data_IF_529529097902
#
_entry.id   IF_529529097902
#
_cell.length_a   1.000
_cell.length_b   1.000
_cell.length_c   1.000
_cell.angle_alpha   90.00
_cell.angle_beta   90.00
_cell.angle_gamma   90.00
#
_symmetry.space_group_name_H-M   'P 1'
#
loop_
_entity.id
_entity.type
_entity.pdbx_description
1 polymer ?
#
# COMPACT_ATOMS: atom_id res chain seq x y z
N UNK A 1 7.91 -9.64 2.57
CA UNK A 1 8.45 -8.18 2.32
C UNK A 1 8.60 -7.74 3.66
N UNK A 2 10.06 -7.04 4.30
CA UNK A 2 10.21 -7.00 5.40
C UNK A 2 10.08 -5.43 5.31
N UNK A 3 9.15 -4.50 6.47
CA UNK A 3 8.97 -3.38 6.59
C UNK A 3 9.69 -3.04 8.03
N UNK A 4 10.28 -2.04 8.27
CA UNK A 4 10.93 -1.88 9.56
C UNK A 4 10.35 -0.63 9.73
N UNK A 5 9.97 -0.62 11.17
CA UNK A 5 9.06 1.18 11.35
C UNK A 5 9.35 1.19 12.48
N UNK A 6 10.55 2.29 12.73
CA UNK A 6 11.16 2.57 14.10
C UNK A 6 12.31 1.34 14.06
N UNK A 7 12.52 0.56 15.48
CA UNK A 7 13.29 -0.53 15.63
C UNK A 7 12.29 -1.55 15.28
N UNK A 8 10.85 -1.97 15.30
CA UNK A 8 10.30 -2.94 14.86
C UNK A 8 10.48 -3.20 13.44
N UNK A 9 10.29 -4.48 12.98
CA UNK A 9 10.42 -5.32 11.68
C UNK A 9 9.13 -5.86 11.78
N UNK A 10 8.15 -5.64 10.33
CA UNK A 10 6.90 -6.64 10.22
C UNK A 10 7.23 -7.28 9.19
N UNK A 11 6.87 -8.60 8.83
CA UNK A 11 6.36 -9.19 7.48
C UNK A 11 5.01 -8.64 6.60
N UNK A 12 5.31 -8.20 5.60
CA UNK A 12 4.41 -7.29 4.76
C UNK A 12 4.29 -8.03 3.65
N UNK A 13 2.88 -9.07 3.07
CA UNK A 13 2.68 -9.97 2.09
C UNK A 13 2.02 -8.86 1.25
N UNK A 14 2.85 -8.25 0.06
CA UNK A 14 2.30 -7.44 -0.92
C UNK A 14 2.20 -8.47 -2.57
N UNK A 15 2.52 -9.58 -2.26
CA UNK A 15 1.77 -10.58 -2.68
C UNK A 15 0.39 -10.85 -3.12
N UNK A 16 -0.36 -10.47 -1.93
CA UNK A 16 -2.19 -10.12 -1.94
C UNK A 16 -1.77 -8.51 -1.78
N UNK A 17 -2.88 -8.98 -3.35
CA UNK A 17 -3.24 -7.54 -4.11
C UNK A 17 -4.08 -6.63 -2.55
N UNK A 18 -5.09 -7.22 -1.89
CA UNK A 18 -5.69 -6.54 -0.75
C UNK A 18 -4.84 -6.03 0.40
N UNK A 19 -3.49 -6.35 0.48
CA UNK A 19 -2.35 -5.29 1.31
C UNK A 19 -1.90 -4.30 0.33
N UNK A 20 -2.16 -4.39 -1.29
CA UNK A 20 -1.59 -3.00 -1.81
C UNK A 20 -2.89 -2.18 -2.28
N UNK A 21 -3.70 -2.55 -2.23
CA UNK A 21 -5.32 -1.87 -2.12
C UNK A 21 -5.62 -0.98 -0.87
N UNK A 22 -5.10 -1.74 0.33
CA UNK A 22 -5.31 -1.64 1.66
C UNK A 22 -3.79 0.17 1.72
N UNK A 23 -2.74 0.19 1.21
CA UNK A 23 -2.05 1.08 1.00
C UNK A 23 -2.65 2.36 -0.01
N UNK A 24 -3.21 1.62 -1.38
CA UNK A 24 -3.86 3.46 -1.87
C UNK A 24 -4.65 3.75 -1.23
N UNK A 25 -5.67 3.19 -0.41
CA UNK A 25 -6.34 4.14 0.53
C UNK A 25 -6.05 4.23 1.64
N UNK A 26 -4.81 4.24 1.91
CA UNK A 26 -4.30 5.09 2.76
C UNK A 26 -3.52 6.09 2.34
N UNK A 27 -3.38 6.32 1.39
CA UNK A 27 -2.31 6.76 0.40
C UNK A 27 -3.45 8.29 0.07
N UNK A 28 -4.67 8.00 -0.12
CA UNK A 28 -5.45 8.76 -0.71
C UNK A 28 -6.43 9.22 0.71
N UNK A 29 -6.14 8.63 1.56
CA UNK A 29 -6.79 9.18 3.19
C UNK A 29 -5.87 10.14 3.60
N UNK A 30 -4.37 9.93 3.50
CA UNK A 30 -3.36 10.95 4.05
C UNK A 30 -3.49 12.27 3.09
N UNK A 31 -3.71 11.98 1.29
CA UNK A 31 -3.53 13.42 1.04
C UNK A 31 -4.85 13.80 1.30
N UNK A 32 -6.12 13.57 1.89
CA UNK A 32 -7.15 14.04 1.75
C UNK A 32 -7.00 14.75 3.46
N UNK A 33 -6.62 14.32 4.24
CA UNK A 33 -6.44 14.83 5.69
C UNK A 33 -5.70 16.06 5.22
N UNK A 34 -4.41 15.58 4.88
CA UNK A 34 -3.57 16.89 4.59
C UNK A 34 -4.20 18.19 3.72
N UNK A 35 -4.98 17.61 2.47
CA UNK A 35 -5.17 18.99 2.06
C UNK A 35 -6.41 19.80 3.01
N UNK A 36 -6.38 18.90 3.98
CA UNK A 36 -7.58 19.78 5.15
C UNK A 36 -6.97 20.64 6.26
N UNK A 37 -5.87 20.60 6.30
CA UNK A 37 -5.23 21.24 7.57
C UNK A 37 -5.29 22.95 6.96
N UNK A 38 -5.34 23.56 8.52
CA UNK A 38 -5.16 24.67 8.30
C UNK A 38 -3.98 25.69 7.81
N UNK A 39 -3.38 27.06 7.51
CA UNK A 39 -2.29 27.45 7.45
C UNK A 39 -1.50 27.42 8.71
N UNK A 40 0.06 26.94 8.65
CA UNK A 40 0.55 26.99 9.44
C UNK A 40 0.70 28.41 10.62
N UNK A 41 0.19 29.04 10.50
CA UNK A 41 -0.08 30.66 11.64
C UNK A 41 -1.29 30.32 11.95
N UNK A 42 -2.05 29.55 11.66
CA UNK A 42 -3.45 29.11 12.47
C UNK A 42 -3.09 28.74 14.14
N UNK A 43 -4.12 29.15 15.11
CA UNK A 43 -3.73 28.77 16.34
C UNK A 43 -4.58 27.21 16.68
N UNK A 44 -5.26 26.52 15.54
CA UNK A 44 -5.67 25.20 15.56
C UNK A 44 -4.81 24.48 15.17
N UNK A 45 -3.55 24.86 14.34
CA UNK A 45 -2.33 24.14 13.70
C UNK A 45 -2.21 22.59 14.17
N UNK A 46 -1.94 22.69 15.71
CA UNK A 46 -1.52 21.65 15.95
C UNK A 46 -1.83 20.70 16.34
N UNK A 47 -3.43 20.81 16.84
CA UNK A 47 -4.42 20.00 17.02
C UNK A 47 -4.87 19.04 16.04
N UNK A 48 -4.81 20.03 14.94
CA UNK A 48 -4.95 19.85 13.64
C UNK A 48 -4.22 18.45 12.90
N UNK A 49 -2.97 18.97 12.93
CA UNK A 49 -1.67 18.07 12.68
C UNK A 49 -1.86 16.70 13.47
N UNK A 50 -2.37 16.45 14.72
CA UNK A 50 -2.46 15.79 15.70
C UNK A 50 -3.78 14.46 14.67
N UNK A 51 -4.80 15.19 14.28
CA UNK A 51 -5.85 14.34 13.65
C UNK A 51 -5.52 13.78 12.18
N UNK A 52 -4.46 14.45 12.05
CA UNK A 52 -3.69 14.10 10.71
C UNK A 52 -2.84 13.14 11.03
N UNK A 53 -2.21 13.34 11.50
CA UNK A 53 -1.19 12.14 12.03
C UNK A 53 -1.67 10.68 12.70
N UNK A 54 -3.51 10.92 13.50
CA UNK A 54 -3.76 9.76 13.90
C UNK A 54 -4.49 9.08 12.29
N UNK A 55 -4.78 10.09 11.08
CA UNK A 55 -5.24 9.20 9.91
C UNK A 55 -3.93 8.30 9.48
N UNK A 56 -2.47 9.27 9.37
CA UNK A 56 -1.50 8.08 8.87
C UNK A 56 -1.29 7.18 10.19
N UNK A 57 -1.39 7.09 11.27
CA UNK A 57 -1.43 5.99 12.16
C UNK A 57 -2.43 4.86 11.80
N UNK A 58 -3.58 4.87 11.61
CA UNK A 58 -4.76 4.18 10.81
C UNK A 58 -4.24 3.36 9.43
N UNK A 59 -3.58 4.25 8.77
CA UNK A 59 -3.00 3.93 7.30
C UNK A 59 -2.23 2.60 7.88
N UNK A 60 -1.42 2.83 8.31
CA UNK A 60 -0.36 1.97 9.10
C UNK A 60 -0.35 0.74 9.59
N UNK A 61 -2.10 0.71 10.09
CA UNK A 61 -2.41 -0.21 11.06
C UNK A 61 -3.48 -1.25 9.81
N UNK A 62 -4.01 0.01 8.89
CA UNK A 62 -4.83 -0.79 7.70
C UNK A 62 -3.97 -1.46 6.88
N UNK A 63 -2.78 -1.44 6.47
CA UNK A 63 -1.68 -2.33 5.84
C UNK A 63 -0.80 -3.56 6.56
N UNK A 64 -0.32 -2.67 7.69
CA UNK A 64 0.74 -3.82 8.42
C UNK A 64 0.06 -4.87 9.58
N UNK A 65 -1.03 -4.42 10.13
CA UNK A 65 -2.07 -5.18 11.20
C UNK A 65 -2.47 -4.14 11.85
N UNK A 66 -3.90 -4.73 12.86
CA UNK A 66 -4.26 -3.48 13.72
C UNK A 66 -3.31 -3.58 15.18
N UNK A 67 -3.21 -2.10 15.44
CA UNK A 67 -2.47 -2.18 16.87
C UNK A 67 -0.85 -1.90 16.59
N UNK A 68 -0.11 -2.30 15.41
CA UNK A 68 1.03 -2.01 14.77
C UNK A 68 1.60 -0.26 15.48
N UNK A 69 0.67 0.67 14.87
CA UNK A 69 0.96 2.05 15.36
C UNK A 69 1.54 2.17 16.82
N UNK A 70 0.35 1.86 17.39
CA UNK A 70 0.38 1.71 18.78
C UNK A 70 1.70 1.01 19.72
N UNK A 71 1.77 0.09 18.68
CA UNK A 71 3.11 -0.83 19.46
C UNK A 71 4.61 -0.15 19.19
N UNK A 72 4.63 0.58 17.75
CA UNK A 72 5.88 1.18 17.32
C UNK A 72 6.02 2.83 18.00
N UNK A 73 5.21 3.67 18.47
CA UNK A 73 4.59 4.73 18.38
C UNK A 73 4.29 5.29 20.10
N UNK A 74 3.20 4.23 20.74
CA UNK A 74 2.58 4.65 21.95
C UNK A 74 1.68 5.27 21.45
N UNK A 75 1.34 6.32 22.77
CA UNK A 75 0.57 7.88 22.16
C UNK A 75 1.13 8.72 21.69
N UNK A 76 2.46 9.12 21.38
CA UNK A 76 3.15 9.89 21.01
C UNK A 76 2.98 10.50 19.45
N UNK A 77 3.00 11.41 19.54
CA UNK A 77 3.28 12.27 18.02
C UNK A 77 4.30 12.56 17.46
N UNK A 78 5.25 11.88 17.39
CA UNK A 78 6.33 12.53 17.03
C UNK A 78 5.94 12.17 15.18
N UNK A 79 6.05 13.29 14.39
CA UNK A 79 5.56 13.65 13.40
C UNK A 79 6.62 12.59 12.16
N UNK A 80 7.93 12.71 12.62
CA UNK A 80 9.00 12.22 11.49
C UNK A 80 8.96 10.33 11.99
N UNK A 81 8.88 10.10 13.04
CA UNK A 81 8.63 8.64 13.37
C UNK A 81 7.77 7.68 12.56
N UNK A 82 6.59 9.14 12.19
CA UNK A 82 5.55 8.26 12.16
C UNK A 82 5.43 8.56 10.22
N UNK A 83 5.88 9.68 9.88
CA UNK A 83 5.78 9.51 8.77
C UNK A 83 6.97 9.26 8.17
N UNK A 84 7.85 8.69 8.87
CA UNK A 84 9.06 7.70 8.23
C UNK A 84 8.92 6.27 8.21
N UNK A 85 7.84 5.76 8.99
CA UNK A 85 7.15 4.70 9.15
C UNK A 85 6.35 4.64 8.03
N UNK A 86 5.58 5.11 7.94
CA UNK A 86 4.41 5.18 6.62
C UNK A 86 5.52 4.90 5.35
N UNK A 87 6.29 5.93 4.82
CA UNK A 87 6.91 6.08 3.86
C UNK A 87 7.73 4.63 3.71
N UNK A 88 8.47 4.15 4.41
CA UNK A 88 8.84 2.37 4.41
C UNK A 88 7.68 1.57 3.80
N UNK A 89 6.53 2.05 4.50
CA UNK A 89 5.47 0.93 3.75
C UNK A 89 4.84 1.31 2.40
N UNK A 90 5.16 2.80 2.04
CA UNK A 90 4.57 3.25 0.76
C UNK A 90 5.62 2.94 -0.29
N UNK A 91 6.91 3.06 -0.33
CA UNK A 91 8.29 2.47 -0.55
C UNK A 91 8.14 0.79 -1.11
N UNK A 92 7.69 0.12 0.24
CA UNK A 92 7.71 -1.51 -0.07
C UNK A 92 6.34 -1.52 -1.44
N UNK A 93 5.23 -1.07 -1.00
CA UNK A 93 4.21 -1.53 -1.82
C UNK A 93 3.62 -0.78 -2.98
N UNK A 94 4.71 0.20 -3.66
CA UNK A 94 5.49 0.62 -4.91
C UNK A 94 6.06 -0.76 -5.47
N UNK A 95 7.16 -1.00 -4.97
CA UNK A 95 7.69 -2.03 -5.48
C UNK A 95 7.04 -3.32 -5.36
N UNK A 96 6.04 -3.78 -4.86
CA UNK A 96 5.34 -4.85 -4.66
C UNK A 96 4.32 -4.72 -5.97
N UNK A 97 4.03 -3.41 -5.86
CA UNK A 97 2.82 -3.15 -7.62
C UNK A 97 3.84 -3.11 -8.88
N UNK A 98 4.80 -2.83 -8.82
CA UNK A 98 5.60 -2.97 -9.62
C UNK A 98 5.96 -4.16 -10.40
N UNK A 99 6.11 -5.38 -9.23
CA UNK A 99 6.32 -6.66 -9.52
C UNK A 99 4.81 -7.50 -10.12
N UNK A 100 3.98 -7.10 -9.38
CA UNK A 100 2.42 -7.48 -10.03
C UNK A 100 2.27 -7.30 -11.35
N UNK A 101 2.80 -5.83 -11.50
CA UNK A 101 2.42 -4.99 -13.03
C UNK A 101 3.06 -6.14 -13.99
N UNK A 102 4.51 -6.04 -13.65
CA UNK A 102 5.49 -6.74 -14.87
C UNK A 102 5.02 -8.08 -14.81
N UNK A 103 4.78 -8.83 -13.90
CA UNK A 103 4.24 -10.62 -13.69
C UNK A 103 2.92 -10.81 -14.70
N UNK A 104 1.80 -9.32 -14.35
CA UNK A 104 0.72 -9.60 -15.38
C UNK A 104 0.93 -9.34 -17.14
N UNK A 105 1.30 -8.04 -17.03
CA UNK A 105 1.73 -8.05 -18.24
C UNK A 105 2.31 -9.03 -19.22
N UNK A 106 3.41 -9.92 -18.22
CA UNK A 106 4.03 -11.12 -19.06
C UNK A 106 3.44 -12.11 -19.15
N UNK A 107 2.43 -12.53 -18.11
CA UNK A 107 1.26 -13.52 -18.32
C UNK A 107 -0.04 -12.92 -19.86
N UNK A 108 -0.41 -12.05 -20.21
CA UNK A 108 -0.85 -11.16 -20.96
C UNK A 108 -0.22 -11.54 -22.17
N UNK A 109 0.79 -11.48 -22.32
CA UNK A 109 1.62 -11.38 -23.14
C UNK A 109 1.60 -13.09 -23.92
N UNK A 110 1.47 -13.94 -22.98
CA UNK A 110 2.02 -15.30 -22.86
C UNK A 110 0.85 -15.67 -23.59
N UNK A 111 -0.53 -15.33 -23.10
CA UNK A 111 -1.44 -15.73 -23.44
C UNK A 111 -2.57 -15.22 -24.29
N UNK A 112 -1.98 -14.16 -25.32
CA UNK A 112 -2.19 -13.12 -26.16
C UNK A 112 -1.29 -13.96 -27.16
N UNK A 113 -0.39 -14.87 -26.97
CA UNK A 113 0.47 -15.46 -28.06
C UNK A 113 0.34 -16.79 -28.08
N UNK A 114 -0.51 -17.68 -27.16
CA UNK A 114 -0.86 -18.69 -27.38
C UNK A 114 -2.99 -18.91 -27.72
N UNK A 115 -3.30 -17.84 -28.29
CA UNK A 115 -4.45 -17.42 -28.39
C UNK A 115 -4.73 -17.28 -30.19
N UNK A 116 -3.08 -16.83 -30.59
CA UNK A 116 -3.24 -16.18 -31.92
C UNK A 116 -2.62 -18.18 -32.56
N UNK A 117 -1.90 -18.45 -31.96
CA UNK A 117 -1.25 -19.36 -32.22
C UNK A 117 -2.71 -20.97 -32.44
N UNK A 118 -3.51 -20.36 -31.37
CA UNK A 118 -4.32 -21.35 -31.66
C UNK A 118 -5.28 -21.19 -32.48
N UNK A 119 -5.86 -20.35 -33.13
CA UNK A 119 -6.43 -19.59 -34.67
C UNK A 119 -5.67 -19.96 -35.34
N UNK A 120 -4.73 -19.50 -35.56
CA UNK A 120 -3.80 -19.87 -36.75
C UNK A 120 -3.58 -21.90 -37.04
N UNK A 121 -3.70 -22.16 -36.04
CA UNK A 121 -4.02 -23.71 -36.32
C UNK A 121 -5.11 -24.18 -36.50
N UNK A 122 -6.15 -23.97 -36.17
CA UNK A 122 -7.69 -24.07 -36.67
C UNK A 122 -8.22 -25.11 -35.40
N UNK A 123 -7.29 -24.81 -34.72
CA UNK A 123 -7.60 -26.54 -33.58
C UNK A 123 -9.16 -25.81 -33.10
N UNK A 124 -10.17 -26.85 -33.04
CA UNK A 124 -11.05 -26.59 -31.78
C UNK A 124 -10.29 -27.08 -30.63
N UNK A 125 -11.58 -26.51 -29.73
CA UNK A 125 -10.91 -27.15 -28.24
C UNK A 125 -12.07 -28.94 -28.37
N UNK A 126 -11.41 -29.90 -27.90
CA UNK A 126 -11.67 -31.36 -27.38
C UNK A 126 -12.43 -31.02 -25.82
N UNK A 127 -13.52 -31.49 -26.05
CA UNK A 127 -14.07 -31.44 -24.75
C UNK A 127 -13.89 -33.17 -24.42
N UNK A 128 -13.43 -32.65 -22.89
CA UNK A 128 -13.01 -34.15 -22.32
C UNK A 128 -14.49 -34.27 -21.39
N UNK A 129 -15.45 -35.58 -21.38
CA UNK A 129 -16.02 -36.07 -20.70
C UNK A 129 -15.86 -36.64 -19.77
#
# INVERSE_FOLDING_TARGET
MVVTIKENRYDVDFDDVRVIAAADDGKRAIVEAHASLPPVTDAGYGKRLIVFLDVVKAAIDGVVGDGVSAECFGAAYNWRDILTGWLAIVEASTAGAAETCAASTELVHRTTACVIASKASGRQPVRLE
#
